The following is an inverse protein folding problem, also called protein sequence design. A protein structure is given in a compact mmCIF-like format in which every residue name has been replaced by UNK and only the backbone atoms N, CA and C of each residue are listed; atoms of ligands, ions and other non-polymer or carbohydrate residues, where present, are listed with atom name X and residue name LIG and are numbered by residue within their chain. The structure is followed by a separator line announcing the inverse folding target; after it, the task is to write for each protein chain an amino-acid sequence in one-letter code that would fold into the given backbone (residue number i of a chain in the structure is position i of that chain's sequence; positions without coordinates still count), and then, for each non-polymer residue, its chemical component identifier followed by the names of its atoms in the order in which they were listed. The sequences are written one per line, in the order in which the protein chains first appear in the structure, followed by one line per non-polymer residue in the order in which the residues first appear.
data_IF_431227966187
#
_entry.id   IF_431227966187
#
_cell.length_a   1.000
_cell.length_b   1.000
_cell.length_c   1.000
_cell.angle_alpha   90.00
_cell.angle_beta   90.00
_cell.angle_gamma   90.00
#
_symmetry.space_group_name_H-M   'P 1'
#
loop_
_entity.id
_entity.type
_entity.pdbx_description
1 polymer ?
#
# COMPACT_ATOMS: atom_id res chain seq x y z
N UNK A 1 71.20 -37.75 14.71
CA UNK A 1 71.45 -39.08 14.82
C UNK A 1 70.23 -40.37 15.25
N UNK A 2 69.80 -40.98 14.94
CA UNK A 2 68.27 -41.88 15.00
C UNK A 2 67.20 -41.15 15.42
N UNK A 3 66.02 -41.61 14.78
CA UNK A 3 65.53 -42.54 14.45
C UNK A 3 65.12 -44.04 15.92
N UNK A 4 63.36 -43.76 15.93
CA UNK A 4 62.35 -43.94 15.18
C UNK A 4 61.47 -44.91 16.34
N UNK A 5 60.26 -44.49 16.19
CA UNK A 5 59.07 -45.67 16.18
C UNK A 5 58.63 -46.41 17.21
N UNK A 6 57.37 -46.56 17.86
CA UNK A 6 56.82 -47.08 17.96
C UNK A 6 55.42 -47.24 19.29
N UNK A 7 54.33 -47.17 18.67
CA UNK A 7 53.28 -47.45 19.86
C UNK A 7 52.68 -48.82 20.00
N UNK A 8 51.69 -48.82 20.44
CA UNK A 8 50.42 -48.28 20.71
C UNK A 8 49.20 -48.38 22.16
N UNK A 9 48.31 -47.68 21.28
CA UNK A 9 46.99 -48.65 22.17
C UNK A 9 46.79 -48.52 23.96
N UNK A 10 45.68 -47.12 24.32
CA UNK A 10 44.08 -47.59 24.66
C UNK A 10 43.54 -46.21 25.36
N UNK A 11 42.37 -45.46 24.63
CA UNK A 11 41.43 -46.21 24.57
C UNK A 11 40.45 -45.15 25.46
N UNK A 12 40.06 -43.95 25.54
CA UNK A 12 38.88 -43.28 26.11
C UNK A 12 38.41 -42.17 25.14
N UNK A 13 37.33 -42.02 24.89
CA UNK A 13 36.77 -40.83 24.21
C UNK A 13 36.10 -39.43 25.20
N UNK A 14 36.38 -38.37 25.24
CA UNK A 14 35.18 -37.81 25.32
C UNK A 14 35.50 -36.77 24.61
N UNK A 15 34.88 -36.20 24.06
CA UNK A 15 34.31 -34.92 23.43
C UNK A 15 33.83 -33.91 23.62
N UNK A 16 34.74 -32.18 23.40
CA UNK A 16 33.58 -31.35 22.94
C UNK A 16 34.77 -30.60 22.25
N UNK A 17 33.58 -29.90 21.37
CA UNK A 17 34.21 -29.19 20.44
C UNK A 17 33.96 -27.18 20.76
N UNK A 18 34.92 -26.46 19.87
CA UNK A 18 34.50 -24.67 20.30
C UNK A 18 35.30 -24.89 18.80
N UNK A 19 34.60 -24.71 17.45
CA UNK A 19 35.49 -24.30 16.62
C UNK A 19 33.83 -23.38 16.28
N UNK A 20 34.68 -22.39 15.58
CA UNK A 20 34.27 -21.05 15.06
C UNK A 20 32.66 -20.66 14.34
N UNK A 21 32.25 -20.18 15.83
CA UNK A 21 30.51 -19.50 15.33
C UNK A 21 31.19 -17.92 15.02
N UNK A 22 31.33 -17.73 13.86
CA UNK A 22 31.10 -16.48 13.06
C UNK A 22 29.75 -16.11 13.30
N UNK A 23 29.06 -15.15 13.12
CA UNK A 23 27.79 -14.98 12.83
C UNK A 23 27.34 -14.71 11.56
N UNK A 24 26.93 -16.56 11.13
CA UNK A 24 26.35 -15.98 10.05
C UNK A 24 25.41 -14.72 9.38
N UNK A 25 26.03 -14.42 8.37
CA UNK A 25 25.11 -13.25 7.42
C UNK A 25 24.01 -13.84 7.73
N UNK A 26 23.27 -12.54 8.34
CA UNK A 26 21.48 -12.20 8.27
C UNK A 26 21.02 -12.79 7.00
N UNK A 27 20.05 -13.73 6.39
CA UNK A 27 19.37 -13.78 5.33
C UNK A 27 17.69 -12.98 5.89
N UNK A 28 17.60 -11.63 5.62
CA UNK A 28 16.55 -11.03 6.06
C UNK A 28 15.71 -10.80 4.28
N UNK A 29 15.84 -11.21 4.33
CA UNK A 29 14.78 -11.67 2.76
C UNK A 29 13.73 -11.70 3.70
N UNK A 30 13.13 -10.91 4.27
CA UNK A 30 11.56 -11.58 5.25
C UNK A 30 10.52 -11.55 4.04
N UNK A 31 10.23 -13.30 3.37
CA UNK A 31 9.26 -13.28 2.83
C UNK A 31 8.20 -13.44 3.54
N UNK A 32 7.15 -12.23 3.53
CA UNK A 32 6.02 -12.31 3.72
C UNK A 32 5.20 -13.06 3.29
N UNK A 33 4.45 -13.78 4.03
CA UNK A 33 3.41 -15.03 3.53
C UNK A 33 2.45 -14.13 2.93
N UNK A 34 1.84 -14.17 1.51
CA UNK A 34 1.59 -13.75 0.54
C UNK A 34 -0.09 -14.49 0.93
N UNK A 35 -1.13 -13.59 1.12
CA UNK A 35 -2.16 -14.22 1.52
C UNK A 35 -3.07 -14.48 -0.18
N UNK A 36 -3.45 -15.36 -0.70
CA UNK A 36 -4.47 -15.73 -1.96
C UNK A 36 -5.44 -14.70 -1.72
N UNK A 37 -5.87 -13.24 -2.48
CA UNK A 37 -7.45 -13.24 -2.72
C UNK A 37 -7.52 -11.63 -1.58
N UNK A 38 -6.64 -11.07 -0.67
CA UNK A 38 -6.98 -9.74 0.01
C UNK A 38 -5.57 -9.27 -0.27
N UNK A 39 -5.56 -7.68 -0.15
CA UNK A 39 -4.44 -6.83 -0.33
C UNK A 39 -3.15 -6.86 0.81
N UNK A 40 -1.68 -7.29 0.24
CA UNK A 40 -0.72 -7.37 0.76
C UNK A 40 -0.51 -6.63 1.48
N UNK A 41 -0.07 -6.91 2.78
CA UNK A 41 0.62 -7.19 3.92
C UNK A 41 1.95 -6.99 3.72
N UNK A 42 2.71 -5.76 3.12
CA UNK A 42 4.47 -5.77 3.44
C UNK A 42 4.92 -5.30 3.99
N UNK A 43 5.71 -5.53 4.91
CA UNK A 43 6.54 -4.76 6.06
C UNK A 43 7.84 -4.68 5.14
N UNK A 44 7.82 -3.97 3.89
CA UNK A 44 8.48 -3.79 2.77
C UNK A 44 8.50 -2.92 1.85
N UNK A 45 8.07 -1.52 2.20
CA UNK A 45 8.23 -0.28 1.45
C UNK A 45 9.57 -0.38 0.10
N UNK A 46 8.72 -0.08 -1.10
CA UNK A 46 9.34 -0.36 -2.21
C UNK A 46 10.87 0.55 -1.98
N UNK A 47 10.73 1.73 -1.45
CA UNK A 47 11.40 2.97 -1.05
C UNK A 47 12.33 2.75 0.03
N UNK A 48 13.50 3.12 0.40
CA UNK A 48 14.29 3.12 1.19
C UNK A 48 14.00 3.06 2.57
N UNK A 49 14.19 1.41 3.18
CA UNK A 49 14.35 1.29 4.66
C UNK A 49 14.66 1.58 5.78
N UNK A 50 15.58 2.86 5.42
CA UNK A 50 16.40 3.72 6.34
C UNK A 50 15.59 4.19 6.52
N UNK A 51 14.63 5.23 6.02
CA UNK A 51 13.53 5.95 6.04
C UNK A 51 13.35 5.91 7.18
N UNK A 52 13.40 6.61 8.76
CA UNK A 52 12.65 6.66 9.63
C UNK A 52 11.12 7.00 9.74
N UNK A 53 10.73 7.57 8.75
CA UNK A 53 9.68 8.30 8.51
C UNK A 53 8.68 6.86 8.02
N UNK A 54 8.87 5.74 7.53
CA UNK A 54 8.20 4.21 7.06
C UNK A 54 8.29 3.42 8.38
N UNK A 55 8.64 3.81 9.43
CA UNK A 55 8.77 2.45 10.63
C UNK A 55 7.35 1.95 11.08
N UNK A 56 7.18 0.81 10.53
CA UNK A 56 6.61 -0.45 10.76
C UNK A 56 6.64 -1.36 12.32
N UNK A 57 5.60 -1.04 13.18
CA UNK A 57 5.19 -1.79 14.30
C UNK A 57 3.98 -1.94 14.53
N UNK A 58 3.56 -2.97 15.76
CA UNK A 58 2.27 -3.64 16.02
C UNK A 58 0.77 -2.57 15.89
N UNK A 59 1.28 -1.16 16.02
CA UNK A 59 0.44 0.02 15.44
C UNK A 59 -0.01 0.68 14.43
N UNK A 60 1.30 0.32 13.64
CA UNK A 60 1.25 1.31 12.59
C UNK A 60 1.95 0.35 11.61
N UNK A 61 1.70 -0.07 10.15
CA UNK A 61 2.05 -0.41 9.04
C UNK A 61 1.78 0.14 7.62
N UNK A 62 2.16 -0.55 6.75
CA UNK A 62 2.47 0.40 5.33
C UNK A 62 1.42 -0.94 4.42
N UNK A 63 1.23 -0.16 3.62
CA UNK A 63 0.28 -1.10 2.47
C UNK A 63 0.36 -0.76 1.24
N UNK A 64 1.02 -1.16 0.08
CA UNK A 64 1.66 -0.92 -1.13
C UNK A 64 0.13 -1.67 -1.81
N UNK A 65 -0.77 -0.42 -2.70
CA UNK A 65 -1.85 -0.47 -3.61
C UNK A 65 -0.72 -0.55 -5.19
N UNK A 66 -0.39 -2.08 -4.81
CA UNK A 66 0.36 -2.54 -6.13
C UNK A 66 1.53 -1.96 -7.02
N UNK A 67 1.41 -2.42 -8.14
CA UNK A 67 3.02 -1.88 -8.35
C UNK A 67 2.60 -1.68 -10.54
N UNK A 68 3.19 -1.33 -11.22
CA UNK A 68 3.03 -1.97 -12.59
C UNK A 68 4.17 -2.40 -13.09
N UNK A 69 3.82 -3.59 -13.69
CA UNK A 69 4.53 -5.17 -13.94
C UNK A 69 5.58 -4.37 -15.17
N UNK A 70 6.31 -4.42 -15.62
CA UNK A 70 7.19 -4.01 -16.93
C UNK A 70 6.30 -4.78 -18.15
N UNK A 71 6.20 -6.36 -17.59
CA UNK A 71 4.94 -6.68 -18.87
C UNK A 71 3.80 -7.50 -18.39
N UNK A 72 2.32 -6.88 -18.54
CA UNK A 72 1.03 -7.02 -18.18
C UNK A 72 0.87 -8.55 -18.08
N UNK A 73 1.09 -9.39 -17.25
CA UNK A 73 0.55 -10.79 -17.20
C UNK A 73 -0.48 -10.57 -18.21
N UNK A 74 -1.51 -10.34 -18.39
CA UNK A 74 -2.92 -10.01 -19.23
C UNK A 74 -2.80 -9.72 -20.99
N UNK A 75 -3.41 -11.00 -21.61
CA UNK A 75 -3.59 -11.01 -22.85
C UNK A 75 -4.46 -10.18 -23.31
N UNK A 76 -4.46 -9.11 -24.01
CA UNK A 76 -5.44 -7.96 -24.79
C UNK A 76 -5.27 -6.91 -24.42
N UNK A 77 -6.21 -5.54 -24.82
CA UNK A 77 -6.26 -4.52 -24.82
C UNK A 77 -6.65 -4.31 -23.15
N UNK A 78 -6.62 -4.66 -22.37
CA UNK A 78 -6.62 -4.00 -20.98
C UNK A 78 -6.32 -2.94 -20.50
N UNK A 79 -6.66 -2.00 -19.64
CA UNK A 79 -6.34 -0.91 -19.48
C UNK A 79 -5.33 -1.06 -18.11
N UNK A 80 -5.15 0.33 -17.41
CA UNK A 80 -4.03 0.02 -16.50
C UNK A 80 -4.36 -1.16 -15.58
N UNK A 81 -3.38 -2.12 -15.02
CA UNK A 81 -3.72 -2.99 -14.05
C UNK A 81 -2.50 -2.77 -13.15
N UNK A 82 -2.50 -2.60 -12.23
CA UNK A 82 -1.89 -2.69 -10.95
C UNK A 82 -1.76 -4.36 -10.54
N UNK A 83 -0.35 -4.97 -9.99
CA UNK A 83 -0.18 -5.92 -9.80
C UNK A 83 0.59 -6.02 -8.57
N UNK A 84 0.01 -6.93 -7.66
CA UNK A 84 1.24 -7.43 -6.43
C UNK A 84 2.67 -7.16 -7.32
N UNK A 85 2.96 -6.87 -5.53
CA UNK A 85 4.69 -6.36 -5.99
C UNK A 85 5.34 -6.08 -4.71
N UNK A 86 6.47 -6.26 -4.44
CA UNK A 86 7.70 -5.98 -3.52
C UNK A 86 8.62 -5.03 -3.79
N UNK A 87 8.74 -5.08 -5.30
CA UNK A 87 10.24 -4.52 -5.62
C UNK A 87 9.96 -3.65 -7.13
N UNK A 88 10.60 -2.56 -7.07
CA UNK A 88 10.31 -1.81 -8.42
C UNK A 88 11.99 -1.68 -9.42
N UNK A 89 12.64 -2.57 -9.29
CA UNK A 89 13.73 -2.77 -9.56
C UNK A 89 13.53 -2.42 -11.26
N UNK A 90 12.83 -2.66 -11.71
CA UNK A 90 12.59 -2.17 -13.67
C UNK A 90 12.39 -0.68 -13.67
N UNK A 91 12.32 0.16 -12.61
CA UNK A 91 11.85 1.60 -12.73
C UNK A 91 12.11 2.57 -11.06
N UNK A 92 12.92 2.06 -10.72
CA UNK A 92 13.74 2.37 -9.40
C UNK A 92 14.02 3.91 -9.50
N UNK A 93 14.70 3.75 -10.61
CA UNK A 93 15.76 4.99 -11.37
C UNK A 93 15.04 5.87 -11.27
N UNK A 94 13.94 5.51 -12.21
CA UNK A 94 12.77 6.62 -13.01
C UNK A 94 11.68 7.29 -11.82
N UNK A 95 11.17 6.50 -10.73
CA UNK A 95 10.15 6.62 -9.62
C UNK A 95 10.87 7.89 -8.47
N UNK A 96 9.82 8.60 -9.03
CA UNK A 96 9.79 9.26 -7.82
C UNK A 96 8.73 9.89 -7.11
N UNK A 97 8.83 9.48 -5.49
CA UNK A 97 8.06 9.30 -4.65
C UNK A 97 7.50 10.74 -4.05
N UNK A 98 6.49 11.02 -4.09
CA UNK A 98 5.37 12.38 -3.33
C UNK A 98 5.79 12.79 -1.82
N UNK A 99 6.49 13.57 -1.09
CA UNK A 99 5.85 13.82 0.10
C UNK A 99 4.95 13.12 0.33
N UNK A 100 5.55 11.91 1.58
CA UNK A 100 4.24 11.15 2.70
C UNK A 100 3.49 12.12 3.44
N UNK A 101 2.37 12.14 3.20
CA UNK A 101 1.12 12.76 3.98
C UNK A 101 0.31 11.89 4.94
N UNK A 102 0.40 12.66 5.99
CA UNK A 102 -0.48 12.03 7.30
C UNK A 102 -1.71 12.79 7.81
N UNK A 103 -2.92 12.18 7.72
CA UNK A 103 -3.99 12.67 8.57
C UNK A 103 -4.08 13.06 10.23
N UNK A 104 -3.02 12.14 10.47
CA UNK A 104 -2.19 12.63 11.98
C UNK A 104 -1.42 14.19 11.77
N UNK A 105 -1.09 14.52 11.33
CA UNK A 105 -0.28 16.04 11.11
C UNK A 105 -1.60 16.92 11.08
N UNK A 106 -2.61 16.48 10.83
CA UNK A 106 -4.00 17.44 10.64
C UNK A 106 -4.98 17.52 11.67
N UNK A 107 -5.11 16.25 11.70
CA UNK A 107 -5.36 15.75 13.63
C UNK A 107 -5.37 14.50 14.46
N UNK A 108 -4.95 15.13 15.63
CA UNK A 108 -4.40 14.33 16.35
C UNK A 108 -4.65 12.34 16.18
N UNK A 109 -5.78 12.08 16.00
CA UNK A 109 -6.41 11.19 15.61
C UNK A 109 -7.35 10.52 13.91
N UNK A 110 -6.80 11.64 13.11
CA UNK A 110 -6.73 11.84 11.83
C UNK A 110 -7.03 10.26 10.95
N UNK A 111 -8.32 10.34 10.14
CA UNK A 111 -8.37 9.49 9.28
C UNK A 111 -8.46 9.36 7.82
N UNK A 112 -8.07 8.60 7.10
CA UNK A 112 -8.27 9.24 5.40
C UNK A 112 -10.03 8.63 5.39
N UNK A 113 -10.66 10.23 4.92
CA UNK A 113 -11.81 10.18 4.50
C UNK A 113 -12.59 10.37 2.61
N UNK A 114 -11.66 10.80 2.12
CA UNK A 114 -11.86 10.67 0.74
C UNK A 114 -10.50 11.02 0.04
N UNK A 115 -10.64 10.71 -1.58
CA UNK A 115 -9.52 10.69 -2.59
C UNK A 115 -10.41 11.75 -3.23
N UNK A 116 -9.09 12.90 -3.91
CA UNK A 116 -9.47 13.67 -5.25
C UNK A 116 -8.32 13.69 -6.74
N UNK A 117 -8.77 12.90 -7.22
CA UNK A 117 -7.89 13.04 -9.02
C UNK A 117 -8.17 13.28 -9.95
N UNK A 118 -7.52 13.63 -10.41
CA UNK A 118 -7.45 14.63 -11.40
C UNK A 118 -6.82 13.27 -12.88
N UNK A 119 -7.21 12.42 -13.43
CA UNK A 119 -7.30 11.41 -14.63
C UNK A 119 -7.32 11.67 -15.87
N UNK A 120 -6.17 12.13 -16.95
CA UNK A 120 -5.52 12.95 -18.33
C UNK A 120 -6.66 11.61 -19.00
N UNK A 121 -5.80 10.65 -19.07
CA UNK A 121 -5.96 9.48 -19.88
C UNK A 121 -5.24 8.28 -18.71
N UNK A 122 -5.40 7.17 -19.38
CA UNK A 122 -5.38 5.58 -18.73
C UNK A 122 -3.77 5.62 -18.23
N UNK A 123 -4.02 5.99 -16.73
CA UNK A 123 -2.80 6.15 -16.05
C UNK A 123 -1.94 7.11 -16.18
N UNK A 124 -2.64 8.46 -16.58
CA UNK A 124 -1.90 9.81 -17.02
C UNK A 124 -2.41 10.51 -15.93
N UNK A 125 -1.83 10.89 -14.65
CA UNK A 125 -2.24 11.62 -13.79
C UNK A 125 -1.98 13.24 -13.68
N UNK A 126 -2.58 13.93 -13.40
CA UNK A 126 -2.57 15.94 -13.78
C UNK A 126 -2.39 15.87 -12.28
N UNK A 127 -3.25 15.42 -11.14
CA UNK A 127 -3.54 15.77 -9.87
C UNK A 127 -3.78 14.58 -9.00
N UNK A 128 -3.54 14.33 -7.40
CA UNK A 128 -4.15 13.49 -6.97
C UNK A 128 -3.69 14.07 -5.16
N UNK A 129 -4.55 14.18 -4.73
CA UNK A 129 -4.87 14.38 -3.06
C UNK A 129 -5.44 13.48 -2.77
N UNK A 130 -6.18 13.27 -1.10
CA UNK A 130 -6.96 12.98 0.04
C UNK A 130 -7.78 13.89 0.69
N UNK A 131 -8.45 13.47 1.13
CA UNK A 131 -8.84 14.30 2.61
C UNK A 131 -8.84 13.30 3.50
N UNK A 132 -8.59 14.19 4.81
CA UNK A 132 -8.42 13.71 6.15
C UNK A 132 -9.60 14.27 7.34
N UNK A 133 -10.07 13.57 8.08
CA UNK A 133 -11.41 13.61 9.25
C UNK A 133 -10.88 13.23 10.49
N UNK A 134 -11.50 14.17 11.38
CA UNK A 134 -11.07 13.55 13.16
C UNK A 134 -11.80 12.67 13.49
N UNK A 135 -11.01 11.54 13.32
CA UNK A 135 -12.03 10.33 14.60
C UNK A 135 -11.99 10.70 15.73
N UNK A 136 -13.15 10.71 16.17
CA UNK A 136 -13.82 10.71 17.52
C UNK A 136 -13.50 9.00 18.65
N UNK A 137 -13.08 8.99 19.92
CA UNK A 137 -13.29 8.17 20.61
C UNK A 137 -14.53 7.01 20.55
N UNK A 138 -15.51 7.63 20.32
CA UNK A 138 -16.76 6.78 19.77
C UNK A 138 -16.64 5.86 18.31
N UNK A 139 -15.48 6.22 17.76
CA UNK A 139 -15.38 5.67 16.58
C UNK A 139 -16.30 6.18 15.31
N UNK A 140 -16.73 7.43 15.59
CA UNK A 140 -17.72 8.15 14.22
C UNK A 140 -16.33 9.17 13.98
N UNK A 141 -16.56 10.05 12.89
CA UNK A 141 -16.05 11.19 12.26
C UNK A 141 -16.38 12.13 12.62
N UNK A 142 -15.54 13.16 13.16
CA UNK A 142 -16.16 14.63 13.63
C UNK A 142 -16.52 15.32 12.31
N UNK A 143 -17.06 16.11 12.52
CA UNK A 143 -17.94 17.41 11.51
C UNK A 143 -16.84 18.20 10.93
N UNK A 144 -15.04 18.38 11.63
CA UNK A 144 -14.10 18.87 10.86
C UNK A 144 -13.06 18.15 10.06
N UNK A 145 -12.96 18.35 8.45
CA UNK A 145 -12.34 17.74 7.55
C UNK A 145 -11.30 18.56 6.81
N UNK A 146 -10.44 18.43 6.56
CA UNK A 146 -9.20 18.89 5.96
C UNK A 146 -8.61 18.29 4.42
N UNK A 147 -8.72 18.97 3.55
CA UNK A 147 -8.01 18.18 2.30
C UNK A 147 -6.47 18.37 2.44
N UNK A 148 -5.61 17.19 1.99
CA UNK A 148 -4.10 17.68 2.19
C UNK A 148 -3.06 18.34 1.20
N UNK A 149 -2.44 18.44 0.99
CA UNK A 149 -1.81 18.89 0.00
C UNK A 149 -1.45 17.62 -0.74
N UNK A 150 -1.74 18.59 -2.02
CA UNK A 150 -1.42 17.37 -3.43
C UNK A 150 0.21 16.26 -3.15
N UNK A 151 -0.13 15.31 -3.51
CA UNK A 151 1.07 14.59 -3.72
C UNK A 151 1.96 14.74 -4.88
N UNK A 152 0.71 15.40 -5.89
CA UNK A 152 1.61 15.74 -6.81
C UNK A 152 0.44 16.85 -7.76
N UNK A 153 0.64 17.97 -8.41
CA UNK A 153 -0.15 19.02 -9.07
C UNK A 153 0.90 19.69 -9.84
N UNK A 154 0.36 18.77 -11.15
CA UNK A 154 0.96 19.70 -12.40
C UNK A 154 -0.16 20.33 -13.07
N UNK A 155 -1.23 20.67 -12.43
CA UNK A 155 -2.32 21.34 -12.97
C UNK A 155 -2.50 22.57 -11.59
N UNK A 156 -2.57 23.82 -12.06
CA UNK A 156 -3.56 24.58 -10.60
C UNK A 156 -4.70 24.89 -10.76
N UNK A 157 -5.67 24.58 -11.85
CA UNK A 157 -6.97 24.64 -11.64
C UNK A 157 -7.51 23.52 -12.68
N UNK A 158 -8.69 22.88 -12.36
CA UNK A 158 -9.45 22.08 -13.25
C UNK A 158 -10.52 21.33 -12.24
N UNK A 159 -11.56 21.01 -12.68
CA UNK A 159 -12.43 19.90 -12.29
C UNK A 159 -11.59 18.68 -11.64
N UNK A 160 -11.39 18.14 -10.29
CA UNK A 160 -11.45 16.81 -10.18
C UNK A 160 -12.47 15.74 -9.65
N UNK A 161 -12.11 14.59 -10.42
CA UNK A 161 -13.22 13.61 -9.54
C UNK A 161 -12.83 13.18 -7.97
N UNK A 162 -13.83 13.33 -7.33
CA UNK A 162 -13.97 13.10 -6.10
C UNK A 162 -14.64 11.84 -5.34
N UNK A 163 -14.49 11.00 -4.39
CA UNK A 163 -14.83 9.83 -4.00
C UNK A 163 -14.51 10.09 -2.24
N UNK A 164 -15.60 10.02 -1.38
CA UNK A 164 -15.39 9.81 0.05
C UNK A 164 -16.59 8.85 0.66
N UNK A 165 -15.60 8.32 1.78
CA UNK A 165 -16.02 7.45 2.41
C UNK A 165 -17.41 8.61 3.37
N UNK A 166 -18.61 7.50 3.97
CA UNK A 166 -19.54 8.09 4.51
C UNK A 166 -19.09 8.09 5.82
N UNK A 167 -19.74 9.26 6.93
CA UNK A 167 -19.46 9.84 8.01
C UNK A 167 -19.35 8.76 9.30
N UNK A 168 -20.26 8.08 8.76
CA UNK A 168 -20.30 6.51 10.14
C UNK A 168 -19.87 5.67 9.91
N UNK A 169 -18.56 5.61 8.67
CA UNK A 169 -17.49 4.80 7.93
C UNK A 169 -16.35 5.11 8.02
N UNK A 170 -15.21 4.10 8.08
CA UNK A 170 -13.52 4.55 8.38
C UNK A 170 -13.08 3.95 7.22
N UNK A 171 -12.25 4.29 6.40
CA UNK A 171 -11.70 4.09 5.17
C UNK A 171 -10.71 2.49 5.68
N UNK A 172 -10.64 1.25 4.95
CA UNK A 172 -9.44 0.20 5.15
C UNK A 172 -9.29 0.30 4.43
N UNK A 173 -9.01 1.02 2.92
CA UNK A 173 -8.58 0.46 1.68
C UNK A 173 -8.89 1.05 0.62
N UNK A 174 -8.11 1.03 -0.39
CA UNK A 174 -8.86 1.28 -1.57
C UNK A 174 -8.93 0.10 -2.69
N UNK A 175 -10.25 0.30 -2.94
CA UNK A 175 -10.75 -0.69 -4.74
C UNK A 175 -10.03 -0.14 -5.90
N UNK A 176 -9.77 -1.11 -6.46
CA UNK A 176 -9.18 -0.57 -7.93
C UNK A 176 -10.04 -1.53 -8.68
N UNK A 177 -10.59 -1.00 -9.96
CA UNK A 177 -11.36 -1.07 -10.99
C UNK A 177 -10.56 -0.91 -12.30
N UNK A 178 -10.14 -2.63 -13.07
CA UNK A 178 -8.92 -2.47 -14.52
C UNK A 178 -10.59 -2.37 -15.42
N UNK A 179 -10.48 -1.69 -16.51
CA UNK A 179 -11.20 -1.72 -17.73
C UNK A 179 -10.69 -2.62 -18.79
N UNK A 180 -11.66 -3.12 -19.13
CA UNK A 180 -10.73 -3.32 -21.22
C UNK A 180 -11.24 -2.33 -21.53
N UNK A 181 -10.03 -2.11 -22.41
CA UNK A 181 -9.58 -0.67 -23.54
C UNK A 181 -10.42 -0.71 -24.76
N UNK A 182 -11.08 0.43 -24.67
CA UNK A 182 -12.04 0.63 -25.77
C UNK A 182 -10.86 1.64 -26.80
N UNK A 183 -10.44 1.69 -27.74
CA UNK A 183 -9.79 2.84 -28.60
C UNK A 183 -9.16 4.13 -28.33
N UNK A 184 -9.85 4.78 -27.30
CA UNK A 184 -9.93 5.86 -27.02
C UNK A 184 -9.67 6.32 -25.54
N UNK A 185 -10.47 5.55 -24.65
CA UNK A 185 -10.82 6.16 -23.45
C UNK A 185 -10.20 4.82 -22.82
N UNK A 186 -9.57 4.81 -21.26
CA UNK A 186 -9.53 4.20 -20.39
C UNK A 186 -9.44 4.70 -19.14
N UNK A 187 -9.97 4.27 -18.19
CA UNK A 187 -10.12 5.55 -16.94
C UNK A 187 -9.80 4.23 -15.51
N UNK A 188 -8.96 4.35 -14.84
CA UNK A 188 -8.74 3.60 -13.53
C UNK A 188 -9.62 3.89 -12.41
N UNK A 189 -11.07 3.37 -12.65
CA UNK A 189 -11.32 3.51 -11.35
C UNK A 189 -11.02 2.96 -10.05
N UNK A 190 -11.16 3.76 -9.11
CA UNK A 190 -11.12 3.72 -7.65
C UNK A 190 -12.39 4.42 -7.02
N UNK A 191 -12.44 3.22 -5.61
CA UNK A 191 -13.39 3.72 -4.56
C UNK A 191 -12.17 3.35 -3.59
N UNK A 192 -12.73 3.85 -2.30
CA UNK A 192 -12.52 3.68 -0.82
C UNK A 192 -12.95 2.42 -0.35
N UNK A 193 -12.96 1.50 0.04
CA UNK A 193 -12.88 0.21 0.99
C UNK A 193 -13.38 0.98 2.39
N UNK A 194 -14.66 0.69 3.00
CA UNK A 194 -14.81 1.22 4.29
C UNK A 194 -15.88 0.35 4.94
N UNK A 195 -15.77 0.61 6.65
CA UNK A 195 -16.01 -0.32 7.40
C UNK A 195 -16.36 0.30 8.16
N UNK A 196 -17.78 0.27 9.51
CA UNK A 196 -17.81 0.51 10.46
C UNK A 196 -16.74 0.24 11.45
N UNK A 197 -16.37 1.45 12.58
CA UNK A 197 -15.50 1.10 13.74
C UNK A 197 -15.67 0.05 15.02
N UNK A 198 -17.28 -0.25 14.70
CA UNK A 198 -16.99 -1.34 15.67
C UNK A 198 -16.93 -2.67 15.17
N UNK A 199 -17.57 -2.87 13.60
CA UNK A 199 -16.83 -3.83 12.81
C UNK A 199 -15.71 -4.18 12.66
N UNK A 200 -14.82 -3.32 12.43
CA UNK A 200 -13.55 -3.13 12.34
C UNK A 200 -12.79 -3.77 13.55
N UNK A 201 -12.92 -2.81 14.34
CA UNK A 201 -12.38 -3.23 15.77
C UNK A 201 -12.97 -5.03 16.47
N UNK A 202 -13.95 -5.70 16.18
CA UNK A 202 -14.45 -6.52 16.49
C UNK A 202 -13.84 -7.62 15.95
N UNK A 203 -13.72 -7.56 14.42
CA UNK A 203 -13.00 -8.77 13.49
C UNK A 203 -11.34 -8.89 13.16
N UNK A 204 -11.13 -7.22 13.58
CA UNK A 204 -9.42 -6.85 13.76
C UNK A 204 -8.67 -7.67 15.00
N UNK A 205 -9.73 -7.99 16.06
CA UNK A 205 -9.32 -8.34 17.22
C UNK A 205 -9.20 -9.51 16.63
N UNK A 206 -9.86 -10.85 16.30
CA UNK A 206 -9.96 -11.92 15.77
C UNK A 206 -9.06 -12.23 14.49
N UNK A 207 -8.34 -11.08 14.18
CA UNK A 207 -7.97 -10.96 12.72
C UNK A 207 -8.09 -11.52 11.66
N UNK A 208 -9.33 -11.03 11.27
CA UNK A 208 -10.58 -11.28 10.21
C UNK A 208 -11.14 -9.72 9.76
N UNK A 209 -11.51 -10.12 8.19
CA UNK A 209 -11.82 -9.28 7.62
C UNK A 209 -13.28 -8.51 8.20
N UNK A 210 -13.59 -7.00 8.24
CA UNK A 210 -15.07 -6.86 8.56
C UNK A 210 -15.84 -7.20 7.59
N UNK A 211 -17.58 -7.65 7.90
CA UNK A 211 -18.35 -8.23 7.48
C UNK A 211 -19.22 -6.79 6.95
N UNK A 212 -19.15 -5.57 7.52
CA UNK A 212 -19.47 -4.56 6.55
C UNK A 212 -18.95 -3.99 5.24
N UNK A 213 -18.41 -4.81 4.92
CA UNK A 213 -17.22 -3.71 4.19
C UNK A 213 -18.10 -2.70 2.65
N UNK A 214 -17.86 -1.93 2.28
CA UNK A 214 -18.50 -1.58 0.85
C UNK A 214 -17.86 -0.82 0.67
N UNK A 215 -17.92 -0.50 -0.51
CA UNK A 215 -17.09 0.53 -1.45
C UNK A 215 -18.10 1.95 -1.95
N UNK A 216 -16.81 2.67 -1.57
CA UNK A 216 -17.22 4.24 -2.06
C UNK A 216 -17.65 4.24 -3.28
N UNK A 217 -18.53 5.45 -4.15
CA UNK A 217 -19.03 6.01 -5.29
C UNK A 217 -17.32 5.39 -6.17
N UNK A 218 -16.88 4.95 -7.22
CA UNK A 218 -16.35 4.68 -8.13
C UNK A 218 -15.90 6.10 -8.80
N UNK A 219 -14.48 6.52 -8.80
CA UNK A 219 -14.32 7.55 -9.59
C UNK A 219 -13.14 7.18 -10.61
N UNK A 220 -12.90 7.69 -11.89
CA UNK A 220 -14.12 8.33 -12.67
C UNK A 220 -15.06 7.23 -12.82
N UNK A 221 -16.19 7.74 -13.34
CA UNK A 221 -17.18 6.52 -14.13
C UNK A 221 -16.81 6.33 -15.43
N UNK A 222 -16.73 5.17 -15.53
CA UNK A 222 -15.99 4.57 -16.96
C UNK A 222 -17.01 3.52 -17.01
N UNK A 223 -18.15 3.61 -16.47
CA UNK A 223 -19.19 2.32 -17.05
C UNK A 223 -19.29 2.00 -18.50
N UNK A 224 -18.94 2.95 -19.49
CA UNK A 224 -19.27 2.71 -20.67
C UNK A 224 -17.76 2.55 -21.86
N UNK A 225 -16.73 2.27 -20.96
CA UNK A 225 -15.46 1.70 -21.72
C UNK A 225 -15.35 0.16 -22.30
N UNK A 226 -16.60 -0.73 -22.39
CA UNK A 226 -16.28 -2.22 -22.66
C UNK A 226 -16.37 -2.91 -21.73
N UNK A 227 -16.81 -2.21 -20.21
CA UNK A 227 -16.77 -3.76 -19.29
C UNK A 227 -15.81 -3.68 -18.21
N UNK A 228 -16.36 -4.17 -17.53
CA UNK A 228 -14.48 -4.61 -16.43
C UNK A 228 -14.04 -5.85 -16.43
N UNK A 229 -12.67 -5.70 -16.44
CA UNK A 229 -12.23 -6.80 -16.56
C UNK A 229 -11.43 -7.28 -15.36
N UNK A 230 -11.45 -6.68 -14.29
CA UNK A 230 -11.75 -6.88 -13.03
C UNK A 230 -11.19 -6.36 -11.71
N UNK A 231 -11.03 -6.69 -10.48
CA UNK A 231 -10.65 -5.83 -9.74
C UNK A 231 -10.06 -6.24 -8.45
N UNK A 232 -9.27 -5.24 -8.34
CA UNK A 232 -8.34 -5.80 -6.70
C UNK A 232 -8.67 -4.74 -5.53
N UNK A 233 -8.21 -5.52 -4.61
CA UNK A 233 -8.87 -5.03 -3.05
C UNK A 233 -7.33 -4.64 -2.40
N UNK A 234 -7.08 -3.70 -2.01
CA UNK A 234 -5.84 -2.92 -1.59
C UNK A 234 -5.95 -2.57 0.07
N UNK A 235 -6.87 -3.75 0.66
CA UNK A 235 -6.97 -3.36 2.56
C UNK A 235 -5.68 -3.59 2.91
N UNK A 236 -6.06 -2.72 4.38
CA UNK A 236 -5.20 -2.59 5.42
C UNK A 236 -5.49 -3.86 5.84
N UNK A 237 -4.53 -4.35 6.95
CA UNK A 237 -3.88 -5.64 7.50
C UNK A 237 -5.76 -5.10 8.95
N UNK A 238 -6.36 -6.44 9.12
CA UNK A 238 -7.69 -6.65 10.16
C UNK A 238 -7.69 -5.94 11.57
N UNK A 239 -8.36 -5.24 11.37
CA UNK A 239 -8.53 -4.01 12.80
C UNK A 239 -7.69 -2.78 12.60
N UNK A 240 -7.18 -2.34 11.38
CA UNK A 240 -6.59 -0.81 10.74
C UNK A 240 -6.94 -0.31 9.73
N UNK A 241 -7.49 0.75 10.04
CA UNK A 241 -7.76 2.49 9.36
C UNK A 241 -7.20 2.62 8.25
N UNK A 242 -6.79 3.45 7.01
CA UNK A 242 -6.36 4.25 6.60
C UNK A 242 -5.76 5.77 7.19
N UNK A 243 -4.73 5.86 7.50
CA UNK A 243 -4.34 7.38 8.26
C UNK A 243 -3.45 8.28 7.12
N UNK A 244 -2.73 7.81 5.79
CA UNK A 244 -2.00 8.57 5.33
C UNK A 244 -1.42 8.00 3.71
N UNK A 245 -0.95 8.48 2.87
CA UNK A 245 -0.67 8.07 1.95
C UNK A 245 0.78 8.35 0.94
N UNK A 246 1.39 7.87 0.17
CA UNK A 246 2.64 8.59 -0.43
C UNK A 246 2.33 7.79 -1.85
N UNK A 247 2.49 8.70 -2.94
CA UNK A 247 2.75 7.93 -4.04
C UNK A 247 3.80 8.01 -4.93
N UNK A 248 4.38 6.98 -5.09
CA UNK A 248 5.83 7.01 -6.42
C UNK A 248 4.84 6.89 -8.32
N UNK A 249 5.53 7.92 -8.90
CA UNK A 249 5.04 7.88 -9.73
C UNK A 249 6.48 8.31 -11.00
N UNK A 250 6.35 8.40 -11.94
CA UNK A 250 7.43 8.52 -13.05
C UNK A 250 6.66 9.85 -13.61
N UNK A 251 6.90 11.08 -13.68
CA UNK A 251 6.78 12.15 -13.90
C UNK A 251 6.86 11.69 -15.67
N UNK A 252 6.19 12.83 -16.48
CA UNK A 252 6.70 13.10 -18.02
C UNK A 252 7.94 14.15 -18.14
N UNK A 253 8.68 14.24 -19.03
CA UNK A 253 9.60 14.96 -19.55
C UNK A 253 8.89 15.96 -19.53
N UNK A 254 7.85 16.73 -19.92
CA UNK A 254 7.19 17.54 -20.14
C UNK A 254 6.77 18.81 -18.84
N UNK A 255 7.17 17.46 -17.37
CA UNK A 255 6.20 18.51 -16.10
C UNK A 255 4.98 18.47 -16.27
N UNK A 256 3.95 18.19 -17.22
CA UNK A 256 2.73 18.10 -17.46
C UNK A 256 1.63 17.34 -16.42
N UNK A 257 2.13 16.01 -16.82
CA UNK A 257 1.30 14.92 -15.63
C UNK A 257 2.30 13.98 -15.43
N UNK A 258 2.01 12.94 -14.48
CA UNK A 258 2.63 11.86 -14.33
C UNK A 258 1.83 10.25 -14.29
N UNK A 259 3.09 9.45 -14.21
CA UNK A 259 2.20 7.90 -14.56
C UNK A 259 2.42 7.23 -12.61
N UNK A 260 1.45 7.37 -12.09
CA UNK A 260 1.61 6.47 -11.01
C UNK A 260 1.97 4.74 -11.04
N UNK A 261 3.11 4.69 -10.54
CA UNK A 261 3.52 3.55 -10.10
C UNK A 261 3.13 2.34 -9.25
N UNK A 262 2.69 3.00 -7.89
CA UNK A 262 2.32 2.38 -6.88
C UNK A 262 1.62 3.56 -6.18
N UNK A 263 0.54 3.31 -5.20
CA UNK A 263 0.08 3.85 -3.82
C UNK A 263 0.51 3.46 -2.56
N UNK A 264 1.29 4.12 -1.74
CA UNK A 264 1.52 3.94 -0.27
C UNK A 264 0.16 4.69 0.44
N UNK A 265 0.15 3.51 1.22
CA UNK A 265 -1.28 3.80 2.30
C UNK A 265 -0.47 3.39 4.03
N UNK A 266 -0.90 4.11 4.94
CA UNK A 266 -0.38 4.17 6.41
C UNK A 266 -1.34 3.37 6.80
N UNK A 267 -1.72 2.32 7.69
CA UNK A 267 -2.44 1.60 7.73
C UNK A 267 -2.28 1.95 9.82
N UNK A 268 -3.25 2.17 10.65
CA UNK A 268 -2.61 2.33 11.89
C UNK A 268 -4.01 1.23 12.44
N UNK A 269 -3.51 0.86 13.94
CA UNK A 269 -4.86 -0.26 14.18
C UNK A 269 -5.59 1.04 15.23
N UNK A 270 -6.62 0.54 14.33
CA UNK A 270 -8.30 1.38 15.46
C UNK A 270 -7.69 1.41 16.70
N UNK A 271 -8.05 2.30 17.77
CA UNK A 271 -8.67 2.11 19.39
C UNK A 271 -10.00 2.42 19.51
N UNK A 272 -10.38 1.33 19.57
CA UNK A 272 -12.18 1.98 20.11
C UNK A 272 -12.16 1.09 21.30
N UNK A 273 -13.06 2.11 22.33
CA UNK A 273 -13.44 2.14 23.47
C UNK A 273 -14.37 2.65 23.75
#
# INVERSE_FOLDING_TARGET
MTIGTCAPRVGLLVALGAALLLPASTPWAGTGAVRPGSGYTIAGHPLDDRDPQYTVNDYRTYVIAGCVPKHLPIKGPVGSVWVACNDLDYAKDKVVESRFVSCLEMFTDGVLQGLFIKEVNNRTWESFRFSCRELQADGTVGSRWEKSPFLFNYEKEGDLFETTVPTNRLSIGLYEVYNKLQLRESLLQVGLEHATAEDIYENGSKGKDPQSIQVSPRVPDAFGLGGIAGTHKWECPPGMVVTGAAIGHVPDNKGKHTRPVYLLMECRKLFHG
#
